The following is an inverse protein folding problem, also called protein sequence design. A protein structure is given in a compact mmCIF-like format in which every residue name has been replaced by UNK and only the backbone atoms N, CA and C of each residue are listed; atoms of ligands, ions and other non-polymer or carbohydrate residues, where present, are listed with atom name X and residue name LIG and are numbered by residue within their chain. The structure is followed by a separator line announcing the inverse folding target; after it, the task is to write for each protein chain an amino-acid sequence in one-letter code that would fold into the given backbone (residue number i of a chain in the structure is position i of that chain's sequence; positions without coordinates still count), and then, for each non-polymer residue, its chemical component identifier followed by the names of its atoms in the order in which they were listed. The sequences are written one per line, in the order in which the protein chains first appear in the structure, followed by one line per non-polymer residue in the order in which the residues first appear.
data_IF_433091301134
#
_entry.id   IF_433091301134
#
_cell.length_a   1.000
_cell.length_b   1.000
_cell.length_c   1.000
_cell.angle_alpha   90.00
_cell.angle_beta   90.00
_cell.angle_gamma   90.00
#
_symmetry.space_group_name_H-M   'P 1'
#
loop_
_entity.id
_entity.type
_entity.pdbx_description
1 polymer ?
#
# COMPACT_ATOMS: atom_id res chain seq x y z
N UNK A 1 -13.72 -52.44 -24.94
CA UNK A 1 -13.48 -51.68 -23.77
C UNK A 1 -12.04 -50.97 -23.35
N UNK A 2 -10.71 -50.95 -23.78
CA UNK A 2 -10.11 -50.91 -23.76
C UNK A 2 -9.96 -49.05 -24.05
N UNK A 3 -10.93 -48.51 -25.72
CA UNK A 3 -10.90 -47.04 -25.88
C UNK A 3 -11.94 -46.18 -24.50
N UNK A 4 -12.60 -46.84 -24.12
CA UNK A 4 -13.15 -46.61 -23.40
C UNK A 4 -12.19 -45.79 -22.14
N UNK A 5 -11.45 -46.77 -21.58
CA UNK A 5 -10.50 -46.64 -20.24
C UNK A 5 -9.76 -45.48 -20.78
N UNK A 6 -8.78 -45.55 -21.89
CA UNK A 6 -7.98 -44.57 -22.08
C UNK A 6 -8.82 -42.90 -21.96
N UNK A 7 -10.02 -42.78 -22.92
CA UNK A 7 -10.99 -41.37 -22.87
C UNK A 7 -10.55 -40.87 -21.07
N UNK A 8 -11.46 -41.95 -20.12
CA UNK A 8 -11.73 -41.76 -18.32
C UNK A 8 -10.17 -41.23 -18.02
N UNK A 9 -9.42 -42.47 -18.41
CA UNK A 9 -7.69 -41.62 -18.49
C UNK A 9 -7.34 -40.10 -17.97
N UNK A 10 -7.56 -40.00 -19.60
CA UNK A 10 -7.29 -38.76 -20.21
C UNK A 10 -7.42 -37.75 -19.56
N UNK A 11 -9.66 -37.68 -19.32
CA UNK A 11 -10.47 -36.51 -18.54
C UNK A 11 -10.08 -36.57 -17.29
N UNK A 12 -9.36 -37.50 -16.49
CA UNK A 12 -8.80 -37.78 -15.54
C UNK A 12 -7.84 -36.74 -15.24
N UNK A 13 -6.49 -36.86 -15.91
CA UNK A 13 -5.26 -35.82 -16.17
C UNK A 13 -6.04 -35.02 -16.25
N UNK A 14 -6.47 -34.14 -17.31
CA UNK A 14 -6.43 -33.16 -18.18
C UNK A 14 -7.89 -32.15 -16.55
N UNK A 15 -8.67 -32.81 -16.20
CA UNK A 15 -9.09 -32.62 -14.70
C UNK A 15 -8.11 -32.70 -13.33
N UNK A 16 -7.32 -33.00 -13.34
CA UNK A 16 -5.88 -33.12 -12.40
C UNK A 16 -5.32 -31.74 -12.57
N UNK A 17 -4.70 -31.81 -14.24
CA UNK A 17 -4.42 -30.73 -14.85
C UNK A 17 -4.44 -29.48 -14.33
N UNK A 18 -5.28 -29.30 -14.81
CA UNK A 18 -6.59 -28.06 -14.42
C UNK A 18 -6.40 -27.76 -13.39
N UNK A 19 -6.81 -28.41 -12.46
CA UNK A 19 -7.07 -28.05 -10.69
C UNK A 19 -5.64 -27.77 -10.40
N UNK A 20 -4.34 -28.52 -10.80
CA UNK A 20 -3.13 -27.88 -10.43
C UNK A 20 -2.76 -26.79 -10.98
N UNK A 21 -3.28 -26.57 -11.98
CA UNK A 21 -2.74 -24.88 -13.09
C UNK A 21 -3.73 -24.00 -12.15
N UNK A 22 -4.54 -24.37 -11.84
CA UNK A 22 -5.77 -23.11 -11.53
C UNK A 22 -4.89 -22.63 -10.14
N UNK A 23 -4.97 -24.03 -9.20
CA UNK A 23 -4.48 -23.71 -8.03
C UNK A 23 -2.94 -22.93 -7.88
N UNK A 24 -2.02 -23.17 -8.94
CA UNK A 24 -1.06 -22.54 -9.15
C UNK A 24 -1.14 -21.45 -10.04
N UNK A 25 -2.48 -21.15 -10.68
CA UNK A 25 -2.27 -19.44 -10.74
C UNK A 25 -3.03 -18.82 -9.87
N UNK A 26 -3.92 -19.20 -8.89
CA UNK A 26 -4.37 -18.99 -7.77
C UNK A 26 -3.41 -18.35 -6.76
N UNK A 27 -2.67 -19.06 -6.49
CA UNK A 27 -1.25 -18.81 -5.26
C UNK A 27 -0.20 -17.97 -5.89
N UNK A 28 -0.30 -17.85 -7.35
CA UNK A 28 1.20 -17.10 -8.12
C UNK A 28 0.72 -16.00 -8.40
N UNK A 29 -0.53 -15.37 -9.32
CA UNK A 29 -1.46 -14.56 -10.15
C UNK A 29 -2.06 -14.15 -9.90
N UNK A 30 -3.31 -14.28 -8.39
CA UNK A 30 -3.58 -14.02 -7.66
C UNK A 30 -3.59 -13.61 -6.51
N UNK A 31 -4.14 -12.44 -5.60
CA UNK A 31 -3.39 -12.58 -4.25
C UNK A 31 -3.80 -13.75 -3.64
N UNK A 32 -2.93 -14.32 -2.42
CA UNK A 32 -3.49 -15.46 -1.82
C UNK A 32 -4.56 -15.24 -0.80
N UNK A 33 -5.49 -16.96 -1.26
CA UNK A 33 -6.93 -17.19 -0.05
C UNK A 33 -6.69 -16.20 1.33
N UNK A 34 -7.58 -15.49 1.57
CA UNK A 34 -8.03 -15.05 2.77
C UNK A 34 -7.75 -16.07 4.33
N UNK A 35 -7.79 -16.93 3.70
CA UNK A 35 -7.52 -18.25 5.05
C UNK A 35 -5.57 -18.58 5.17
N UNK A 36 -4.85 -17.90 4.63
CA UNK A 36 -3.77 -18.34 4.10
C UNK A 36 -2.71 -17.06 4.83
N UNK A 37 -3.74 -15.76 4.57
CA UNK A 37 -3.29 -14.72 5.30
C UNK A 37 -3.23 -14.77 7.25
N UNK A 38 -2.45 -14.78 7.98
CA UNK A 38 -3.14 -14.51 9.36
C UNK A 38 -2.66 -13.17 9.52
N UNK A 39 -1.91 -12.94 10.31
CA UNK A 39 -1.32 -11.46 11.00
C UNK A 39 -0.30 -10.81 9.93
N UNK A 40 -0.85 -10.85 8.52
CA UNK A 40 0.10 -10.69 7.68
C UNK A 40 -0.79 -9.83 6.60
N UNK A 41 0.08 -9.47 5.86
CA UNK A 41 -0.51 -8.18 4.73
C UNK A 41 0.52 -8.82 3.44
N UNK A 42 0.16 -9.26 2.47
CA UNK A 42 1.15 -9.22 1.80
C UNK A 42 0.52 -7.87 0.82
N UNK A 43 1.56 -7.31 0.16
CA UNK A 43 1.78 -6.11 -0.53
C UNK A 43 2.32 -6.74 -1.67
N UNK A 44 1.63 -5.43 -3.08
CA UNK A 44 2.06 -6.21 -4.56
C UNK A 44 1.86 -4.95 -5.36
N UNK A 45 2.61 -5.14 -6.39
CA UNK A 45 2.45 -3.71 -7.97
C UNK A 45 1.13 -4.65 -8.38
N UNK A 46 0.17 -3.65 -8.85
CA UNK A 46 -0.95 -4.08 -9.77
C UNK A 46 -0.63 -5.00 -11.18
N UNK A 47 0.62 -4.43 -11.22
CA UNK A 47 1.40 -4.74 -12.63
C UNK A 47 2.81 -5.11 -12.34
N UNK A 48 3.32 -5.86 -13.13
CA UNK A 48 5.21 -6.28 -13.18
C UNK A 48 4.85 -5.64 -15.08
N UNK A 49 4.11 -4.78 -15.36
CA UNK A 49 4.98 -3.99 -16.43
C UNK A 49 3.91 -2.89 -16.89
N UNK A 50 4.56 -1.85 -16.46
CA UNK A 50 3.59 -0.20 -16.68
C UNK A 50 4.18 0.33 -18.34
N UNK A 51 2.85 1.07 -18.98
CA UNK A 51 3.34 1.84 -20.47
C UNK A 51 2.76 2.89 -19.80
N UNK A 52 3.19 4.27 -20.00
CA UNK A 52 2.96 5.58 -20.09
C UNK A 52 3.65 6.28 -20.79
N UNK A 53 2.80 7.44 -21.28
CA UNK A 53 3.28 8.62 -22.45
C UNK A 53 4.44 9.95 -22.05
N UNK A 54 5.73 10.17 -22.87
CA UNK A 54 6.77 10.37 -22.45
C UNK A 54 6.22 11.91 -22.33
N UNK A 55 5.09 12.27 -22.42
CA UNK A 55 4.33 14.02 -21.84
C UNK A 55 3.66 13.40 -20.82
N UNK A 56 3.48 12.49 -19.81
CA UNK A 56 2.15 12.25 -19.42
C UNK A 56 2.91 11.96 -18.13
N UNK A 57 1.55 10.96 -17.33
CA UNK A 57 2.05 10.37 -15.86
C UNK A 57 2.32 8.57 -16.07
N UNK A 58 2.96 7.98 -15.30
CA UNK A 58 3.08 6.65 -15.01
C UNK A 58 2.63 6.11 -13.86
N UNK A 59 1.23 5.39 -13.77
CA UNK A 59 0.63 4.93 -12.40
C UNK A 59 1.06 3.61 -11.95
N UNK A 60 1.92 3.20 -10.52
CA UNK A 60 2.21 2.40 -10.22
C UNK A 60 0.94 2.27 -9.25
N UNK A 61 0.15 1.37 -9.12
CA UNK A 61 -1.08 0.62 -8.07
C UNK A 61 -0.10 0.19 -6.89
N UNK A 62 -0.42 0.48 -5.70
CA UNK A 62 -0.11 -0.40 -5.10
C UNK A 62 -0.85 -1.37 -4.22
N UNK A 63 -1.48 -2.75 -4.54
CA UNK A 63 -2.31 -3.19 -4.11
C UNK A 63 -2.05 -4.15 -2.55
N UNK A 64 -2.82 -4.57 -1.75
CA UNK A 64 -3.01 -5.56 -0.51
C UNK A 64 -3.70 -6.55 -0.48
N UNK A 65 -3.34 -7.50 0.38
CA UNK A 65 -4.45 -8.22 0.80
C UNK A 65 -4.04 -8.37 2.48
N UNK A 66 -5.37 -8.58 3.16
CA UNK A 66 -4.76 -9.33 4.72
C UNK A 66 -5.99 -10.32 4.56
N UNK A 67 -5.75 -11.07 5.84
CA UNK A 67 -6.69 -12.40 6.35
C UNK A 67 -8.25 -11.66 6.62
N UNK A 68 -8.80 -12.68 6.42
CA UNK A 68 -10.49 -12.42 7.09
C UNK A 68 -10.93 -11.84 7.95
N UNK A 69 -10.20 -11.74 9.13
CA UNK A 69 -10.18 -11.29 10.54
C UNK A 69 -9.59 -10.17 10.73
N UNK A 70 -9.26 -9.40 9.48
CA UNK A 70 -7.69 -8.28 9.61
C UNK A 70 -8.30 -6.90 9.08
N UNK A 71 -8.36 -6.07 9.43
CA UNK A 71 -8.39 -4.52 9.04
C UNK A 71 -7.33 -3.71 8.68
N UNK A 72 -6.90 -2.81 7.58
CA UNK A 72 -5.60 -2.08 7.36
C UNK A 72 -6.36 -0.38 7.58
N UNK A 73 -5.91 -0.13 8.73
CA UNK A 73 -5.89 1.19 9.20
C UNK A 73 -5.06 1.98 8.85
N UNK A 74 -3.47 1.76 8.52
CA UNK A 74 -2.67 2.49 7.59
C UNK A 74 -1.50 1.51 7.29
N UNK A 75 -0.66 2.26 5.99
CA UNK A 75 0.43 1.73 5.28
C UNK A 75 1.60 2.82 5.25
N UNK A 76 3.12 2.34 5.59
CA UNK A 76 4.06 3.22 5.03
C UNK A 76 4.87 2.15 4.03
N UNK A 77 5.21 2.59 3.40
CA UNK A 77 6.51 1.61 2.24
C UNK A 77 7.26 2.73 1.72
N UNK A 78 8.26 1.70 0.86
CA UNK A 78 9.28 2.14 -0.30
C UNK A 78 8.89 1.49 -1.55
N UNK A 79 9.52 2.75 -2.35
CA UNK A 79 9.53 2.32 -3.66
C UNK A 79 10.96 2.92 -4.32
N UNK A 80 11.56 1.93 -4.93
CA UNK A 80 13.08 2.16 -5.95
C UNK A 80 12.80 2.18 -7.08
N UNK A 81 13.15 3.31 -7.52
CA UNK A 81 13.10 4.06 -9.10
C UNK A 81 14.18 4.04 -9.68
N UNK A 82 14.15 4.01 -11.23
CA UNK A 82 15.16 4.31 -12.36
C UNK A 82 15.25 5.84 -12.92
N UNK A 83 16.57 6.49 -13.14
CA UNK A 83 17.00 7.36 -13.85
C UNK A 83 15.85 8.94 -14.69
N UNK A 84 14.74 7.90 -15.34
CA UNK A 84 14.00 8.02 -16.24
C UNK A 84 12.59 8.70 -15.40
N UNK A 85 12.35 8.39 -14.28
CA UNK A 85 11.45 8.25 -13.50
C UNK A 85 11.35 9.74 -12.33
N UNK A 86 10.60 10.54 -12.19
CA UNK A 86 10.43 11.13 -11.04
C UNK A 86 9.14 11.16 -10.30
N UNK A 87 8.95 10.80 -9.28
CA UNK A 87 7.89 10.45 -8.22
C UNK A 87 7.10 11.64 -7.97
N UNK A 88 5.95 11.70 -8.39
CA UNK A 88 5.21 13.21 -7.97
C UNK A 88 4.34 13.42 -7.30
N UNK A 89 3.26 12.64 -6.86
CA UNK A 89 2.17 12.36 -5.62
C UNK A 89 1.70 11.22 -5.73
N UNK A 90 0.70 11.08 -4.61
CA UNK A 90 0.31 10.15 -4.43
C UNK A 90 -1.16 9.98 -4.44
N UNK A 91 -2.14 9.57 -5.25
CA UNK A 91 -3.26 9.55 -5.56
C UNK A 91 -4.21 8.37 -6.04
N UNK A 92 -5.61 8.40 -5.76
CA UNK A 92 -6.37 7.47 -5.39
C UNK A 92 -7.43 7.14 -6.90
N UNK A 93 -6.82 6.83 -8.09
CA UNK A 93 -7.44 6.78 -9.30
C UNK A 93 -7.57 5.52 -9.81
N UNK A 94 -8.37 5.12 -10.47
CA UNK A 94 -7.61 3.90 -11.70
C UNK A 94 -8.62 2.87 -10.46
N UNK A 95 -7.66 1.44 -10.78
CA UNK A 95 -8.03 0.47 -9.58
C UNK A 95 -7.93 1.14 -8.02
N UNK A 96 -7.42 2.11 -7.88
CA UNK A 96 -7.54 2.55 -6.34
C UNK A 96 -8.60 3.32 -5.74
N UNK A 97 -9.67 3.80 -6.75
CA UNK A 97 -10.60 4.04 -6.59
C UNK A 97 -11.95 3.49 -6.55
N UNK A 98 -11.43 2.18 -7.40
CA UNK A 98 -12.77 1.20 -7.60
C UNK A 98 -12.38 0.12 -6.05
N UNK A 99 -11.06 -0.36 -5.87
CA UNK A 99 -11.04 -1.35 -5.15
C UNK A 99 -10.45 -0.65 -3.61
N UNK A 100 -10.49 0.42 -3.33
CA UNK A 100 -9.94 0.91 -2.31
C UNK A 100 -10.28 0.75 -0.90
N UNK A 101 -9.23 0.02 0.09
CA UNK A 101 -9.04 -0.07 1.62
C UNK A 101 -9.88 1.25 2.14
N UNK A 102 -10.01 1.99 1.78
CA UNK A 102 -10.66 3.72 2.56
C UNK A 102 -9.14 4.40 2.85
N UNK A 103 -7.90 4.42 2.20
CA UNK A 103 -6.95 4.91 3.14
C UNK A 103 -6.97 6.32 2.55
N UNK A 104 -7.67 6.93 2.81
CA UNK A 104 -8.05 8.75 2.17
C UNK A 104 -7.00 9.45 2.85
N UNK A 105 -6.38 9.26 4.06
CA UNK A 105 -4.98 10.87 4.28
C UNK A 105 -3.66 10.16 3.23
N UNK A 106 -3.22 11.34 3.11
CA UNK A 106 -1.70 11.46 2.49
C UNK A 106 -0.63 11.56 3.34
N UNK A 107 -0.51 11.03 4.45
CA UNK A 107 0.38 11.39 5.42
C UNK A 107 1.71 11.68 5.01
N UNK A 108 2.51 11.09 3.97
CA UNK A 108 3.61 11.56 4.30
C UNK A 108 4.07 10.82 2.14
N UNK A 109 4.76 11.86 1.57
CA UNK A 109 5.54 11.68 0.47
C UNK A 109 6.67 12.61 0.04
N UNK A 110 8.05 11.72 0.17
CA UNK A 110 9.29 11.84 -0.15
C UNK A 110 10.20 11.19 -0.98
N UNK A 111 10.20 11.88 -1.76
CA UNK A 111 11.68 11.87 -2.73
C UNK A 111 12.94 12.09 -2.58
N UNK A 112 13.84 10.83 -2.41
CA UNK A 112 15.38 11.36 -2.62
C UNK A 112 15.47 10.97 -3.76
N UNK A 113 16.34 11.70 -4.68
CA UNK A 113 16.78 12.17 -6.26
C UNK A 113 17.93 11.50 -5.99
N UNK A 114 18.77 11.24 -5.17
CA UNK A 114 20.68 10.76 -5.02
C UNK A 114 19.96 9.02 -5.18
N UNK A 115 19.09 8.43 -4.19
CA UNK A 115 19.41 6.97 -3.76
C UNK A 115 18.09 6.62 -4.93
N UNK A 116 17.28 7.53 -5.78
CA UNK A 116 16.39 7.03 -6.59
C UNK A 116 15.31 5.91 -5.38
N UNK A 117 14.66 6.66 -4.76
CA UNK A 117 13.66 6.24 -3.71
C UNK A 117 12.82 6.94 -3.11
N UNK A 118 11.23 6.53 -3.34
CA UNK A 118 10.61 7.51 -3.19
C UNK A 118 9.53 6.56 -1.64
N UNK A 119 9.18 7.39 -0.54
CA UNK A 119 8.72 7.19 1.30
C UNK A 119 7.42 7.64 0.92
N UNK A 120 6.61 6.58 1.45
CA UNK A 120 5.11 7.37 1.42
C UNK A 120 4.49 6.96 2.94
N UNK A 121 3.64 7.27 3.13
CA UNK A 121 2.51 6.65 4.13
C UNK A 121 1.26 7.14 3.57
N UNK A 122 0.42 6.55 3.93
CA UNK A 122 -1.06 6.33 3.69
C UNK A 122 -2.27 6.13 4.73
N UNK A 123 -3.11 6.20 5.37
CA UNK A 123 -4.02 5.69 6.38
C UNK A 123 -5.63 6.28 6.23
N UNK A 124 -6.44 6.06 7.53
CA UNK A 124 -7.39 6.70 7.57
C UNK A 124 -8.11 6.92 8.70
N UNK A 125 -8.74 7.67 9.00
CA UNK A 125 -8.91 8.29 10.42
C UNK A 125 -10.67 7.40 11.14
N UNK A 126 -10.97 6.19 9.96
CA UNK A 126 -12.07 5.92 10.10
C UNK A 126 -12.21 4.96 11.60
N UNK A 127 -13.38 4.64 12.14
CA UNK A 127 -13.11 3.79 13.19
C UNK A 127 -12.97 2.20 12.64
N UNK A 128 -12.96 1.49 13.94
CA UNK A 128 -12.65 0.11 14.11
C UNK A 128 -13.68 -0.78 13.08
N UNK A 129 -14.49 -0.52 13.27
CA UNK A 129 -16.06 -1.17 12.18
C UNK A 129 -15.57 -0.38 10.96
N UNK A 130 -15.25 0.29 10.40
CA UNK A 130 -14.99 1.20 9.23
C UNK A 130 -14.33 0.61 8.18
N UNK A 131 -12.63 0.41 9.18
CA UNK A 131 -11.44 -0.14 8.36
C UNK A 131 -12.04 -1.09 7.45
N UNK A 132 -11.21 -1.24 6.66
CA UNK A 132 -11.65 -2.47 5.03
C UNK A 132 -10.38 -3.52 5.65
N UNK A 133 -10.89 -5.13 5.64
CA UNK A 133 -10.34 -6.00 4.96
C UNK A 133 -10.16 -6.90 3.92
N UNK A 134 -9.80 -7.73 3.73
CA UNK A 134 -9.44 -9.06 2.66
C UNK A 134 -8.28 -7.80 1.90
N UNK A 135 -9.00 -7.47 0.26
CA UNK A 135 -7.95 -7.39 -0.77
C UNK A 135 -8.33 -5.55 -1.06
N UNK A 136 -7.36 -4.89 -1.22
CA UNK A 136 -8.03 -3.48 -1.68
C UNK A 136 -6.63 -2.60 -2.15
N UNK A 137 -6.57 -1.90 -2.96
CA UNK A 137 -5.49 -0.29 -3.30
C UNK A 137 -5.19 -0.42 -2.37
N UNK A 138 -3.81 0.25 -1.71
CA UNK A 138 -3.39 1.14 -1.04
C UNK A 138 -3.22 2.13 -1.36
N UNK A 139 -2.90 2.25 -2.25
CA UNK A 139 -2.26 3.99 -3.19
C UNK A 139 -2.14 3.46 -4.49
N UNK A 140 -2.24 4.88 -5.16
CA UNK A 140 -1.43 5.13 -6.75
C UNK A 140 -0.26 5.88 -6.31
N UNK A 141 0.88 5.60 -6.54
CA UNK A 141 2.25 6.67 -6.37
C UNK A 141 2.16 6.88 -7.54
N UNK A 142 2.38 8.20 -8.34
CA UNK A 142 2.49 9.01 -9.94
C UNK A 142 3.72 9.26 -9.82
N UNK A 143 4.10 8.74 -10.95
CA UNK A 143 5.66 9.06 -11.64
C UNK A 143 5.68 10.24 -12.58
N UNK A 144 6.13 10.89 -13.55
CA UNK A 144 6.09 11.07 -14.28
C UNK A 144 7.73 11.10 -15.01
N UNK A 145 8.37 10.49 -16.56
CA UNK A 145 8.92 10.09 -17.40
C UNK A 145 9.90 11.76 -17.64
N UNK A 146 11.08 11.74 -16.99
CA UNK A 146 12.03 12.23 -17.68
C UNK A 146 13.51 12.33 -17.94
N UNK A 147 13.82 12.88 -18.83
CA UNK A 147 15.24 12.70 -19.34
C UNK A 147 14.77 11.66 -20.52
N UNK A 148 14.05 11.55 -20.89
CA UNK A 148 13.85 10.71 -22.14
C UNK A 148 14.55 11.10 -23.47
N UNK A 149 14.96 10.09 -23.58
CA UNK A 149 15.78 10.12 -24.99
C UNK A 149 15.63 9.81 -26.29
N UNK A 150 15.30 8.51 -26.09
CA UNK A 150 14.95 7.21 -26.93
C UNK A 150 13.26 7.12 -26.67
N UNK A 151 12.58 6.61 -27.78
CA UNK A 151 11.37 5.95 -28.14
C UNK A 151 11.07 4.46 -28.79
N UNK A 152 11.12 3.48 -27.67
CA UNK A 152 10.49 3.20 -26.62
C UNK A 152 11.58 3.27 -25.77
N UNK A 153 11.77 4.38 -24.54
CA UNK A 153 12.27 4.29 -23.18
C UNK A 153 12.05 3.31 -22.36
N UNK A 154 13.40 2.19 -21.85
CA UNK A 154 12.63 1.47 -21.32
C UNK A 154 13.63 1.99 -19.48
N UNK A 155 12.57 2.15 -18.34
CA UNK A 155 12.89 2.36 -16.87
C UNK A 155 12.44 1.18 -15.92
N UNK A 156 12.51 1.36 -14.97
CA UNK A 156 12.34 0.51 -14.47
C UNK A 156 11.76 0.65 -12.38
N UNK A 157 10.74 -0.05 -11.70
CA UNK A 157 10.76 0.64 -10.86
C UNK A 157 10.83 -1.54 -9.51
N UNK A 158 10.87 -0.80 -8.26
CA UNK A 158 10.73 -2.58 -7.27
C UNK A 158 10.39 -1.82 -6.42
N UNK A 159 9.26 -2.46 -5.64
CA UNK A 159 8.79 -2.39 -3.94
C UNK A 159 10.14 -2.60 -3.42
N UNK A 160 10.08 -1.66 -2.02
CA UNK A 160 11.44 -2.13 -1.18
C UNK A 160 10.93 -3.09 -0.57
N UNK A 161 11.86 -4.02 0.25
CA UNK A 161 11.70 -5.36 1.17
C UNK A 161 10.97 -5.20 1.86
N UNK A 162 10.68 -6.18 2.83
CA UNK A 162 9.63 -6.27 3.61
C UNK A 162 9.79 -5.32 5.42
N UNK A 163 10.75 -5.29 5.61
CA UNK A 163 11.61 -4.44 6.12
C UNK A 163 11.04 -3.03 6.12
N UNK A 164 11.35 -2.56 5.32
CA UNK A 164 10.64 -0.87 5.12
C UNK A 164 9.35 -0.48 4.48
N UNK A 165 8.88 -1.56 4.94
CA UNK A 165 7.55 -1.20 4.71
C UNK A 165 6.69 -1.70 6.68
N UNK A 166 5.36 -1.02 6.62
CA UNK A 166 4.70 -1.05 7.97
C UNK A 166 3.09 -1.09 7.60
N UNK A 167 2.76 -2.39 8.43
CA UNK A 167 1.47 -2.40 7.84
C UNK A 167 0.53 -1.43 9.46
N UNK A 168 -0.56 -1.44 9.76
CA UNK A 168 -0.95 -0.68 11.00
C UNK A 168 -2.77 -1.62 10.79
N UNK A 169 -3.49 -1.61 11.81
CA UNK A 169 -5.02 -2.21 12.08
C UNK A 169 -5.27 -2.87 12.74
N UNK A 170 -5.92 -3.73 12.15
CA UNK A 170 -6.94 -5.00 13.46
C UNK A 170 -6.41 -6.54 13.07
N UNK A 171 -6.18 -7.10 14.09
CA UNK A 171 -6.32 -8.66 14.01
C UNK A 171 -7.05 -8.97 14.80
N UNK A 172 -8.09 -9.97 14.49
CA UNK A 172 -9.33 -10.59 15.61
C UNK A 172 -9.52 -9.55 16.04
N UNK A 173 -10.46 -8.49 16.09
CA UNK A 173 -10.74 -7.27 16.58
C UNK A 173 -9.55 -6.79 17.29
N UNK A 174 -8.29 -7.01 17.66
CA UNK A 174 -7.40 -6.49 18.44
C UNK A 174 -6.31 -5.55 17.42
N UNK A 175 -6.37 -4.41 17.85
CA UNK A 175 -5.39 -3.14 17.32
C UNK A 175 -3.63 -3.59 17.52
N UNK A 176 -3.28 -3.50 16.44
CA UNK A 176 -1.90 -3.95 15.99
C UNK A 176 -1.06 -3.61 14.64
N UNK A 177 0.14 -4.32 14.49
CA UNK A 177 0.72 -4.23 13.33
C UNK A 177 0.41 -5.46 12.63
N UNK A 178 0.50 -5.53 11.45
CA UNK A 178 0.45 -6.58 10.37
C UNK A 178 1.59 -6.93 9.75
N UNK A 179 2.62 -8.13 9.65
CA UNK A 179 3.69 -8.39 9.11
C UNK A 179 3.75 -7.89 7.64
N UNK A 180 4.55 -7.31 6.88
CA UNK A 180 4.58 -6.83 5.45
C UNK A 180 4.89 -8.32 4.80
N UNK A 181 4.10 -8.92 3.79
CA UNK A 181 5.30 -9.57 2.67
C UNK A 181 5.01 -8.76 1.39
N UNK A 182 6.36 -8.80 0.76
CA UNK A 182 6.18 -7.58 -0.57
C UNK A 182 6.74 -8.65 -1.65
N UNK A 183 5.68 -7.79 -2.98
CA UNK A 183 6.39 -8.40 -3.67
C UNK A 183 7.63 -7.38 -4.62
N UNK A 184 8.47 -7.90 -4.28
CA UNK A 184 10.24 -7.25 -4.99
C UNK A 184 10.45 -7.44 -5.88
N UNK A 185 9.42 -8.11 -7.05
CA UNK A 185 9.69 -8.08 -8.36
C UNK A 185 10.14 -6.97 -9.43
N UNK A 186 10.65 -6.86 -10.10
CA UNK A 186 10.59 -5.66 -11.06
C UNK A 186 9.94 -5.41 -12.06
N UNK A 187 9.48 -4.39 -11.73
CA UNK A 187 8.21 -3.59 -12.37
C UNK A 187 8.97 -2.87 -13.63
N UNK A 188 8.84 -3.29 -15.04
CA UNK A 188 9.15 -2.77 -16.29
C UNK A 188 8.06 -1.27 -16.70
N UNK A 189 8.76 -0.67 -16.69
CA UNK A 189 8.05 0.75 -16.97
C UNK A 189 8.26 1.08 -18.74
N UNK A 190 7.62 0.70 -19.66
CA UNK A 190 8.17 1.36 -20.79
C UNK A 190 7.76 2.76 -21.28
N UNK A 191 8.08 3.60 -21.33
CA UNK A 191 7.72 5.00 -21.69
C UNK A 191 7.97 5.72 -23.59
N UNK A 192 6.65 5.69 -24.50
CA UNK A 192 6.46 5.79 -25.18
C UNK A 192 5.25 6.58 -25.67
N UNK A 193 5.77 7.46 -26.86
CA UNK A 193 4.71 8.44 -27.42
C UNK A 193 3.59 7.82 -28.26
N UNK A 194 3.53 6.51 -28.22
CA UNK A 194 2.08 5.32 -28.67
C UNK A 194 1.43 5.23 -27.62
N UNK A 195 1.48 5.85 -26.39
CA UNK A 195 1.13 5.08 -25.72
C UNK A 195 -0.14 6.13 -25.06
N UNK A 196 -1.66 6.45 -24.94
CA UNK A 196 -2.24 7.16 -25.30
C UNK A 196 -2.49 8.15 -24.14
N UNK A 197 -2.71 9.51 -24.50
CA UNK A 197 -3.15 10.59 -23.39
C UNK A 197 -4.11 11.38 -23.50
N UNK A 198 -4.47 12.10 -22.69
CA UNK A 198 -4.80 11.80 -21.32
C UNK A 198 -5.23 10.11 -21.31
N UNK A 199 -4.81 9.68 -19.89
CA UNK A 199 -5.49 7.74 -19.81
C UNK A 199 -6.54 8.01 -19.18
N UNK A 200 -7.38 7.11 -19.24
CA UNK A 200 -9.11 7.28 -18.92
C UNK A 200 -9.51 7.95 -18.02
N UNK A 201 -8.78 8.02 -16.81
CA UNK A 201 -9.10 7.73 -15.37
C UNK A 201 -8.81 8.93 -14.98
N UNK A 202 -9.43 10.30 -15.70
CA UNK A 202 -8.74 11.54 -14.88
C UNK A 202 -10.66 12.08 -14.23
N UNK A 203 -9.92 11.96 -13.01
CA UNK A 203 -11.13 12.44 -11.73
C UNK A 203 -10.62 12.85 -10.64
N UNK A 204 -11.00 14.87 -10.51
CA UNK A 204 -9.81 15.35 -9.70
C UNK A 204 -9.64 15.02 -8.23
N UNK A 205 -8.67 15.05 -7.58
CA UNK A 205 -8.34 15.52 -6.74
C UNK A 205 -8.87 16.44 -4.88
N UNK A 206 -8.25 15.64 -3.80
CA UNK A 206 -8.56 15.98 -2.81
C UNK A 206 -7.38 16.60 -1.71
N UNK A 207 -7.89 17.65 -1.28
CA UNK A 207 -6.74 18.59 0.13
C UNK A 207 -6.68 17.84 0.88
N UNK A 208 -5.36 18.52 2.02
CA UNK A 208 -4.38 17.83 2.41
C UNK A 208 -4.42 18.98 4.25
N UNK A 209 -4.89 17.84 5.18
CA UNK A 209 -5.59 18.63 6.56
C UNK A 209 -3.84 18.33 7.62
N UNK A 210 -3.36 19.41 8.67
CA UNK A 210 -2.77 19.67 9.59
C UNK A 210 -2.66 19.77 11.24
N UNK A 211 -2.43 19.72 12.13
CA UNK A 211 -2.45 18.63 13.16
C UNK A 211 -1.05 19.48 14.54
N UNK A 212 -0.79 19.22 15.46
CA UNK A 212 -0.53 19.39 17.38
C UNK A 212 -0.27 18.31 17.75
N UNK A 213 -0.63 18.25 19.42
CA UNK A 213 -1.24 17.30 20.60
C UNK A 213 -1.70 17.21 22.16
N UNK A 214 -2.29 16.82 22.70
CA UNK A 214 -2.16 17.06 23.84
C UNK A 214 -2.23 16.45 25.49
N UNK A 215 -1.65 16.31 26.82
CA UNK A 215 -0.37 15.18 27.27
C UNK A 215 -0.97 13.69 27.73
N UNK A 216 0.16 12.70 28.44
CA UNK A 216 1.61 12.91 28.04
C UNK A 216 2.58 11.85 28.72
N UNK A 217 2.53 10.65 27.95
CA UNK A 217 4.20 9.58 27.65
C UNK A 217 5.38 10.66 27.45
N UNK A 218 6.05 10.51 26.57
CA UNK A 218 7.27 10.66 25.93
C UNK A 218 6.42 11.26 24.38
N UNK A 219 5.54 12.02 24.86
CA UNK A 219 4.07 11.91 23.73
C UNK A 219 4.82 13.19 23.32
N UNK A 220 6.13 14.43 23.41
CA UNK A 220 6.59 15.11 21.95
C UNK A 220 7.07 14.50 21.41
N UNK A 221 7.11 13.04 20.80
CA UNK A 221 7.18 12.60 19.43
C UNK A 221 5.83 11.82 18.82
N UNK A 222 5.31 11.50 19.47
CA UNK A 222 3.87 10.66 19.25
C UNK A 222 4.24 9.21 19.02
N UNK A 223 5.73 8.80 20.55
CA UNK A 223 5.41 7.53 20.85
C UNK A 223 4.00 7.32 21.95
N UNK A 224 2.79 6.64 20.94
CA UNK A 224 1.53 7.02 21.69
C UNK A 224 1.45 5.31 22.23
N UNK A 225 1.80 4.36 21.77
CA UNK A 225 2.22 2.86 22.50
C UNK A 225 2.92 2.86 23.87
N UNK A 226 3.69 3.75 24.26
CA UNK A 226 5.12 4.14 25.23
C UNK A 226 6.21 3.08 24.78
N UNK A 227 6.39 2.75 23.83
CA UNK A 227 7.44 1.59 23.68
C UNK A 227 8.93 2.37 23.22
N UNK A 228 8.69 3.51 22.85
CA UNK A 228 10.50 4.41 22.78
C UNK A 228 10.23 4.33 21.55
N UNK A 229 9.57 3.85 20.57
CA UNK A 229 9.54 3.99 18.83
C UNK A 229 8.66 5.02 18.80
N UNK A 230 8.61 5.26 17.13
CA UNK A 230 7.66 6.22 16.61
C UNK A 230 7.25 5.42 15.43
N UNK A 231 6.32 4.51 15.43
CA UNK A 231 6.06 3.90 14.15
C UNK A 231 4.12 3.55 14.04
N UNK A 232 4.24 2.80 13.17
CA UNK A 232 2.76 2.72 12.57
C UNK A 232 1.76 1.73 13.79
N UNK A 233 2.37 1.38 14.90
CA UNK A 233 1.45 1.46 15.88
C UNK A 233 1.15 2.27 16.68
N UNK A 234 2.11 3.41 16.72
CA UNK A 234 1.53 4.90 17.44
C UNK A 234 0.42 5.33 16.30
N UNK A 235 0.43 5.48 15.00
CA UNK A 235 -0.45 5.66 14.63
C UNK A 235 -2.12 4.98 14.51
N UNK A 236 -1.79 3.66 14.74
CA UNK A 236 -3.11 2.78 14.95
C UNK A 236 -3.82 3.43 16.18
N UNK A 237 -3.13 3.68 17.48
CA UNK A 237 -3.07 4.52 18.79
C UNK A 237 -4.09 5.95 18.42
N UNK A 238 -3.54 6.33 17.26
CA UNK A 238 -4.03 7.87 17.17
C UNK A 238 -4.96 7.75 16.81
N UNK A 239 -5.12 7.01 15.46
CA UNK A 239 -6.82 6.76 14.75
C UNK A 239 -8.21 6.24 15.92
N UNK A 240 -7.54 5.57 16.64
CA UNK A 240 -8.28 5.31 17.56
C UNK A 240 -8.75 6.24 19.25
N UNK A 241 -8.00 7.16 19.09
CA UNK A 241 -8.31 8.44 20.13
C UNK A 241 -9.15 9.16 19.17
N UNK A 242 -8.65 9.68 18.03
CA UNK A 242 -9.75 10.22 17.04
C UNK A 242 -11.16 9.92 17.28
N UNK A 243 -11.26 8.74 17.23
CA UNK A 243 -12.78 8.09 17.39
C UNK A 243 -13.14 8.14 18.30
N UNK A 244 -12.69 8.38 19.72
CA UNK A 244 -12.73 7.70 20.94
C UNK A 244 -13.16 6.81 21.65
N UNK A 245 -12.27 5.28 20.63
CA UNK A 245 -12.35 4.13 20.94
C UNK A 245 -11.60 3.16 21.89
N UNK A 246 -11.40 3.71 23.06
CA UNK A 246 -10.79 3.80 24.32
C UNK A 246 -9.42 3.68 24.44
N UNK A 247 -8.30 3.94 23.22
CA UNK A 247 -7.29 4.82 23.79
C UNK A 247 -7.31 6.25 23.90
N UNK A 248 -6.38 6.43 24.42
CA UNK A 248 -5.90 8.19 24.54
C UNK A 248 -4.61 8.36 24.05
N UNK A 249 -3.73 8.79 23.20
CA UNK A 249 -2.42 9.25 22.87
C UNK A 249 -2.79 10.89 22.59
N UNK A 250 -1.85 11.72 23.27
CA UNK A 250 -2.81 13.06 23.62
C UNK A 250 -1.05 14.13 23.95
N UNK A 251 -0.47 14.95 23.63
CA UNK A 251 0.99 15.66 24.47
C UNK A 251 0.70 17.14 25.06
N UNK A 252 0.82 17.99 24.50
CA UNK A 252 0.87 19.42 25.15
C UNK A 252 -0.44 20.29 25.94
N UNK A 253 -1.62 19.82 26.65
CA UNK A 253 -2.37 20.04 27.52
C UNK A 253 -3.87 20.84 26.83
N UNK A 254 -5.05 20.08 26.35
CA UNK A 254 -6.21 20.47 25.80
C UNK A 254 -7.12 19.21 25.64
N UNK A 255 -7.18 18.12 25.56
CA UNK A 255 -8.19 16.80 25.69
C UNK A 255 -8.84 16.63 24.36
N UNK A 256 -7.80 17.37 22.66
CA UNK A 256 -8.40 16.85 21.83
C UNK A 256 -7.41 16.19 21.06
N UNK A 257 -7.99 15.07 19.93
CA UNK A 257 -7.16 14.40 18.75
C UNK A 257 -7.32 15.56 17.64
N UNK A 258 -7.46 16.36 17.60
CA UNK A 258 -7.24 17.86 16.55
C UNK A 258 -5.45 17.01 15.93
N UNK A 259 -4.87 16.45 16.31
CA UNK A 259 -3.59 17.16 16.51
C UNK A 259 -1.84 16.00 16.77
N UNK A 260 -2.64 14.86 16.63
CA UNK A 260 -1.59 13.67 16.91
C UNK A 260 -0.78 13.22 15.87
N UNK A 261 -1.19 13.88 14.30
CA UNK A 261 -0.48 13.13 13.42
C UNK A 261 0.73 14.17 12.89
N UNK A 262 0.96 15.11 13.46
CA UNK A 262 1.81 16.11 12.61
C UNK A 262 2.85 15.80 13.73
N UNK A 263 3.56 15.80 14.69
CA UNK A 263 4.35 15.43 15.70
C UNK A 263 4.92 13.39 15.05
N UNK A 264 3.64 13.00 14.74
CA UNK A 264 4.32 11.51 14.46
C UNK A 264 5.05 11.82 13.18
N UNK A 265 4.31 12.51 11.98
CA UNK A 265 5.09 12.91 11.39
C UNK A 265 6.32 13.13 10.92
N UNK A 266 6.52 13.92 12.06
CA UNK A 266 8.10 14.81 12.45
C UNK A 266 8.87 13.68 12.93
N UNK A 267 8.51 12.92 13.39
CA UNK A 267 9.75 11.91 14.25
C UNK A 267 9.24 10.59 13.71
N UNK A 268 8.44 9.77 13.42
CA UNK A 268 8.97 8.54 12.66
C UNK A 268 9.99 7.91 12.38
N UNK A 269 10.40 7.34 13.31
CA UNK A 269 11.96 6.29 12.81
C UNK A 269 12.07 6.04 11.05
N UNK A 270 10.66 5.62 10.71
CA UNK A 270 10.47 5.56 9.26
C UNK A 270 10.82 6.27 8.07
N UNK A 271 11.31 7.57 8.81
CA UNK A 271 10.91 8.73 7.98
C UNK A 271 12.22 9.82 7.81
N UNK A 272 13.65 9.00 8.32
CA UNK A 272 15.02 9.35 8.12
C UNK A 272 15.83 8.42 7.86
#
# INVERSE_FOLDING_TARGET
MEKMRTKYAVLGLVFMLSVVFFWLAINRYLLPSKAQLASNMQIVPHATSIECNPQGECYLHVLGSVGANSAVSGVSGKIVYSDNLEPVRLDSIGICQQSTYGLDQYLQFQDDKTTKTVTFSVSTVKTDNEIKGGNGCIVTVVFKPVNVTTDPQQSKMVLGDSALWKVAGTTNGQRGTLSAQVDTSTILVKITSSSPWPPPDQATGTPAPTITKTPGCDLSKADCNCDQKVDMLDWETIRSYYQAEGKVCDVDADGKADREFTVWLRNNGLIR
#
